data_IF_565944927557
#
_entry.id   IF_565944927557
#
_cell.length_a   1.000
_cell.length_b   1.000
_cell.length_c   1.000
_cell.angle_alpha   90.00
_cell.angle_beta   90.00
_cell.angle_gamma   90.00
#
_symmetry.space_group_name_H-M   'P 1'
#
loop_
_entity.id
_entity.type
_entity.pdbx_description
1 polymer ?
#
# COMPACT_ATOMS: atom_id res chain seq x y z
N UNK A 1 -33.87 -27.74 -15.16
CA UNK A 1 -34.10 -25.92 -15.81
C UNK A 1 -32.55 -26.40 -16.94
N UNK A 2 -33.09 -25.90 -18.46
CA UNK A 2 -31.74 -27.07 -19.12
C UNK A 2 -30.77 -25.98 -19.01
N UNK A 3 -29.97 -26.66 -18.95
CA UNK A 3 -28.07 -26.30 -19.23
C UNK A 3 -27.58 -25.79 -20.37
N UNK A 4 -28.14 -26.20 -21.10
CA UNK A 4 -28.20 -25.63 -22.55
C UNK A 4 -28.53 -24.49 -23.42
N UNK A 5 -29.79 -24.23 -22.49
CA UNK A 5 -30.58 -23.02 -23.04
C UNK A 5 -30.27 -21.69 -21.57
N UNK A 6 -29.29 -22.06 -20.40
CA UNK A 6 -28.91 -21.33 -20.05
C UNK A 6 -27.33 -20.72 -19.98
N UNK A 7 -26.32 -22.09 -20.73
CA UNK A 7 -25.66 -21.29 -21.30
C UNK A 7 -25.59 -20.70 -22.56
N UNK A 8 -26.13 -20.96 -23.77
CA UNK A 8 -27.13 -19.95 -24.56
C UNK A 8 -26.86 -18.71 -24.15
N UNK A 9 -27.91 -19.01 -23.28
CA UNK A 9 -28.62 -17.23 -22.45
C UNK A 9 -26.58 -16.26 -21.94
N UNK A 10 -26.09 -17.29 -21.45
CA UNK A 10 -24.94 -16.92 -20.88
C UNK A 10 -23.96 -16.21 -22.26
N UNK A 11 -24.13 -16.86 -23.12
CA UNK A 11 -23.39 -16.36 -24.56
C UNK A 11 -23.82 -15.09 -24.85
N UNK A 12 -25.10 -15.12 -25.16
CA UNK A 12 -26.19 -14.03 -25.74
C UNK A 12 -25.51 -12.93 -24.68
N UNK A 13 -25.68 -12.76 -23.36
CA UNK A 13 -25.73 -11.78 -22.79
C UNK A 13 -24.26 -11.13 -22.99
N UNK A 14 -22.98 -12.07 -23.39
CA UNK A 14 -21.52 -11.99 -22.96
C UNK A 14 -21.56 -11.45 -25.20
N UNK A 15 -22.32 -11.07 -25.44
CA UNK A 15 -22.29 -10.45 -27.01
C UNK A 15 -21.81 -11.58 -28.45
N UNK A 16 -21.74 -12.96 -27.74
CA UNK A 16 -21.27 -14.32 -28.19
C UNK A 16 -22.07 -15.00 -29.40
N UNK A 17 -23.34 -13.93 -30.28
CA UNK A 17 -24.15 -14.45 -30.86
C UNK A 17 -24.15 -15.45 -32.06
N UNK A 18 -22.73 -15.61 -32.79
CA UNK A 18 -22.38 -16.66 -33.96
C UNK A 18 -22.28 -18.27 -32.74
N UNK A 19 -21.69 -17.62 -31.89
CA UNK A 19 -21.72 -19.31 -30.87
C UNK A 19 -23.16 -19.95 -30.32
N UNK A 20 -23.91 -18.53 -29.70
CA UNK A 20 -25.05 -18.95 -29.97
C UNK A 20 -26.12 -19.78 -31.16
N UNK A 21 -25.93 -19.14 -32.18
CA UNK A 21 -26.36 -20.15 -33.14
C UNK A 21 -26.42 -21.33 -33.21
N UNK A 22 -24.60 -21.54 -33.63
CA UNK A 22 -23.86 -22.68 -33.85
C UNK A 22 -24.43 -23.81 -32.41
N UNK A 23 -25.12 -23.49 -31.34
CA UNK A 23 -24.78 -24.07 -30.21
C UNK A 23 -26.28 -24.51 -29.96
N UNK A 24 -27.18 -23.69 -30.58
CA UNK A 24 -28.78 -23.95 -30.72
C UNK A 24 -29.28 -24.41 -31.97
N UNK A 25 -28.59 -24.34 -32.92
CA UNK A 25 -29.54 -24.41 -34.77
C UNK A 25 -29.53 -26.40 -34.22
N UNK A 26 -28.27 -26.85 -34.49
CA UNK A 26 -28.75 -27.94 -34.19
C UNK A 26 -29.85 -28.72 -33.21
N UNK A 27 -30.02 -28.01 -32.06
CA UNK A 27 -31.34 -28.56 -31.10
C UNK A 27 -32.55 -28.07 -31.83
N UNK A 28 -32.96 -27.98 -32.88
CA UNK A 28 -34.26 -27.38 -33.17
C UNK A 28 -35.55 -28.32 -32.91
N UNK A 29 -35.14 -29.39 -32.99
CA UNK A 29 -36.00 -30.64 -32.97
C UNK A 29 -35.96 -30.75 -31.29
N UNK A 30 -35.35 -30.63 -30.45
CA UNK A 30 -35.55 -30.97 -29.30
C UNK A 30 -36.29 -29.32 -28.40
N UNK A 31 -35.59 -28.58 -29.13
CA UNK A 31 -36.86 -27.46 -28.71
C UNK A 31 -37.39 -26.88 -29.28
N UNK A 32 -38.42 -27.37 -30.01
CA UNK A 32 -39.26 -27.17 -31.17
C UNK A 32 -40.25 -26.29 -30.35
N UNK A 33 -41.24 -26.41 -29.30
CA UNK A 33 -41.61 -25.88 -28.47
C UNK A 33 -41.43 -24.71 -27.32
N UNK A 34 -40.43 -24.40 -27.67
CA UNK A 34 -39.71 -23.50 -26.86
C UNK A 34 -39.41 -22.37 -26.82
N UNK A 35 -40.89 -21.37 -26.50
CA UNK A 35 -40.37 -19.96 -27.03
C UNK A 35 -39.01 -19.04 -26.52
N UNK A 36 -38.42 -19.33 -25.59
CA UNK A 36 -37.08 -18.86 -25.33
C UNK A 36 -35.87 -19.32 -26.01
N UNK A 37 -36.06 -20.91 -26.48
CA UNK A 37 -35.28 -21.01 -27.70
C UNK A 37 -35.13 -20.17 -28.98
N UNK A 38 -36.38 -19.93 -29.42
CA UNK A 38 -36.64 -19.04 -30.51
C UNK A 38 -36.27 -17.94 -30.54
N UNK A 39 -36.90 -17.28 -29.44
CA UNK A 39 -36.11 -15.88 -29.17
C UNK A 39 -34.70 -15.86 -29.12
N UNK A 40 -33.66 -16.36 -28.15
CA UNK A 40 -32.62 -16.59 -28.38
C UNK A 40 -31.97 -16.49 -29.68
N UNK A 41 -32.18 -17.76 -30.76
CA UNK A 41 -31.80 -17.79 -31.99
C UNK A 41 -32.47 -16.47 -33.17
N UNK A 42 -33.61 -16.39 -32.51
CA UNK A 42 -34.09 -14.98 -33.50
C UNK A 42 -33.43 -13.51 -33.48
N UNK A 43 -33.42 -12.99 -32.30
CA UNK A 43 -32.07 -12.41 -31.44
C UNK A 43 -30.82 -12.13 -31.97
N UNK A 44 -30.46 -13.44 -31.72
CA UNK A 44 -28.71 -13.65 -32.01
C UNK A 44 -28.42 -13.77 -34.06
N UNK A 45 -30.13 -14.00 -34.28
CA UNK A 45 -29.45 -13.60 -36.31
C UNK A 45 -29.83 -12.19 -36.01
N UNK A 46 -30.45 -11.50 -35.80
CA UNK A 46 -30.11 -10.15 -36.21
C UNK A 46 -28.97 -9.32 -35.97
N UNK A 47 -28.47 -9.69 -34.28
CA UNK A 47 -27.23 -9.30 -33.88
C UNK A 47 -26.32 -9.64 -34.97
N UNK A 48 -26.02 -10.67 -35.90
CA UNK A 48 -25.29 -11.49 -36.95
C UNK A 48 -25.42 -10.56 -38.36
N UNK A 49 -26.87 -10.20 -38.13
CA UNK A 49 -27.16 -9.19 -39.43
C UNK A 49 -27.91 -10.94 -40.62
N UNK A 50 -28.31 -11.53 -40.24
CA UNK A 50 -29.34 -12.68 -41.02
C UNK A 50 -30.91 -12.25 -40.07
N UNK A 51 -31.36 -11.36 -41.10
CA UNK A 51 -32.47 -10.92 -40.84
C UNK A 51 -33.92 -11.84 -41.36
N UNK A 52 -33.26 -12.80 -42.25
CA UNK A 52 -34.17 -13.82 -42.90
C UNK A 52 -34.28 -14.96 -42.04
N UNK A 53 -33.49 -15.15 -41.47
CA UNK A 53 -33.00 -16.41 -40.16
C UNK A 53 -34.25 -15.51 -39.01
N UNK A 54 -33.64 -14.28 -38.23
CA UNK A 54 -34.27 -13.81 -37.61
C UNK A 54 -35.49 -13.76 -37.66
N UNK A 55 -36.06 -13.18 -38.80
CA UNK A 55 -37.94 -13.38 -39.04
C UNK A 55 -38.22 -14.49 -38.63
N UNK A 56 -37.73 -15.28 -39.46
CA UNK A 56 -38.59 -16.90 -38.98
C UNK A 56 -38.59 -17.44 -37.45
N UNK A 57 -37.36 -17.10 -37.01
CA UNK A 57 -37.27 -17.72 -35.28
C UNK A 57 -38.30 -16.98 -34.53
N UNK A 58 -38.18 -15.66 -34.56
CA UNK A 58 -39.34 -14.72 -34.22
C UNK A 58 -40.86 -14.86 -34.44
N UNK A 59 -40.84 -15.15 -35.45
CA UNK A 59 -42.13 -15.51 -35.70
C UNK A 59 -42.52 -17.10 -35.19
N UNK A 60 -41.78 -17.53 -35.28
CA UNK A 60 -42.09 -18.89 -34.52
C UNK A 60 -42.27 -18.89 -32.56
N UNK A 61 -41.46 -17.79 -32.21
CA UNK A 61 -41.75 -17.68 -30.61
C UNK A 61 -42.78 -16.72 -30.58
N UNK A 62 -43.16 -16.12 -31.75
CA UNK A 62 -44.96 -15.49 -31.58
C UNK A 62 -45.75 -16.03 -31.53
N UNK A 63 -45.36 -17.55 -32.18
CA UNK A 63 -46.51 -18.23 -32.38
C UNK A 63 -46.80 -19.03 -31.07
N UNK A 64 -45.49 -19.21 -30.53
CA UNK A 64 -45.19 -20.02 -29.25
C UNK A 64 -46.01 -19.11 -28.00
N UNK A 65 -45.99 -17.94 -28.27
CA UNK A 65 -46.36 -16.77 -26.89
C UNK A 65 -47.10 -15.77 -27.82
N UNK A 66 -48.48 -15.70 -28.01
CA UNK A 66 -48.40 -14.77 -29.13
C UNK A 66 -49.19 -13.65 -27.91
N UNK A 67 -48.62 -12.33 -28.69
CA UNK A 67 -48.77 -10.80 -27.93
C UNK A 67 -47.23 -10.51 -26.90
N UNK A 68 -46.51 -11.60 -26.86
CA UNK A 68 -45.31 -11.43 -26.22
C UNK A 68 -44.28 -10.22 -26.72
N UNK A 69 -43.71 -8.86 -26.05
CA UNK A 69 -43.66 -7.98 -26.55
C UNK A 69 -42.07 -7.90 -27.01
N UNK A 70 -41.43 -9.23 -26.13
CA UNK A 70 -39.66 -9.64 -26.80
C UNK A 70 -40.06 -10.21 -28.43
N UNK A 71 -40.82 -10.98 -28.55
CA UNK A 71 -40.96 -11.17 -29.91
C UNK A 71 -41.45 -10.28 -30.85
N UNK A 72 -42.43 -9.33 -30.89
CA UNK A 72 -42.68 -8.79 -31.83
C UNK A 72 -42.08 -7.49 -31.81
N UNK A 73 -41.03 -6.65 -30.45
CA UNK A 73 -40.08 -6.00 -30.60
C UNK A 73 -39.24 -6.56 -31.91
N UNK A 74 -38.87 -7.64 -31.79
CA UNK A 74 -37.70 -8.23 -33.22
C UNK A 74 -38.33 -8.35 -33.93
N UNK A 75 -39.40 -8.39 -34.04
CA UNK A 75 -40.39 -8.89 -35.64
C UNK A 75 -40.56 -7.47 -36.05
N UNK A 76 -41.17 -6.07 -35.27
CA UNK A 76 -41.04 -5.13 -35.81
C UNK A 76 -39.76 -3.76 -36.49
N UNK A 77 -38.49 -4.53 -35.76
CA UNK A 77 -37.61 -4.19 -36.35
C UNK A 77 -36.85 -5.61 -37.22
N UNK A 78 -37.10 -6.45 -37.49
CA UNK A 78 -36.71 -6.99 -39.00
C UNK A 78 -37.87 -6.20 -39.91
N UNK A 79 -39.23 -6.28 -39.60
CA UNK A 79 -39.66 -5.68 -40.88
C UNK A 79 -39.20 -4.26 -41.14
N UNK A 80 -39.49 -3.56 -40.38
CA UNK A 80 -38.90 -1.99 -40.31
C UNK A 80 -37.16 -2.12 -41.45
N UNK A 81 -36.40 -3.36 -40.96
CA UNK A 81 -35.36 -3.50 -41.87
C UNK A 81 -35.23 -3.83 -43.57
N UNK A 82 -36.41 -4.69 -43.23
CA UNK A 82 -36.99 -5.26 -45.13
C UNK A 82 -38.00 -3.95 -45.48
N UNK A 83 -38.00 -3.20 -45.13
CA UNK A 83 -38.66 -2.43 -46.20
C UNK A 83 -40.15 -2.18 -45.84
N UNK A 84 -40.44 -3.14 -45.02
CA UNK A 84 -42.11 -3.32 -44.27
C UNK A 84 -42.50 -2.33 -43.46
N UNK A 85 -42.71 -0.94 -43.70
CA UNK A 85 -42.69 -0.32 -42.50
C UNK A 85 -44.18 -0.10 -41.77
N UNK A 86 -45.18 -0.30 -42.88
CA UNK A 86 -46.17 -0.29 -42.40
C UNK A 86 -46.61 -1.43 -41.59
N UNK A 87 -45.96 -2.30 -41.20
CA UNK A 87 -46.09 -3.54 -40.42
C UNK A 87 -45.44 -3.43 -39.23
N UNK A 88 -44.13 -3.17 -39.21
CA UNK A 88 -43.42 -2.84 -37.88
C UNK A 88 -44.39 -1.51 -37.32
N UNK A 89 -44.86 -0.30 -37.97
CA UNK A 89 -45.24 0.54 -37.13
C UNK A 89 -46.66 -0.16 -36.77
N UNK A 90 -47.71 -1.14 -37.26
CA UNK A 90 -48.87 -1.78 -36.89
C UNK A 90 -48.19 -2.12 -35.63
N UNK A 91 -47.17 -3.40 -35.79
CA UNK A 91 -46.38 -3.75 -34.48
C UNK A 91 -46.20 -2.97 -33.61
N UNK A 92 -45.86 -1.90 -33.78
CA UNK A 92 -45.00 -1.15 -33.06
C UNK A 92 -46.25 -0.89 -31.57
N UNK A 93 -47.78 -0.21 -32.76
CA UNK A 93 -48.85 0.37 -32.16
C UNK A 93 -49.20 -0.72 -31.36
N UNK A 94 -49.75 -1.90 -31.83
CA UNK A 94 -50.07 -2.69 -31.03
C UNK A 94 -49.43 -3.27 -29.44
N UNK A 95 -48.23 -3.14 -29.91
CA UNK A 95 -47.37 -3.38 -28.25
C UNK A 95 -47.77 -2.20 -27.29
N UNK A 96 -48.03 -0.86 -27.82
CA UNK A 96 -48.66 0.60 -27.06
C UNK A 96 -49.70 0.39 -26.16
N UNK A 97 -50.60 -0.31 -26.96
CA UNK A 97 -51.95 -0.44 -26.82
C UNK A 97 -52.03 -1.30 -25.88
N UNK A 98 -51.16 -2.54 -25.86
CA UNK A 98 -51.24 -3.60 -25.22
C UNK A 98 -50.48 -3.42 -23.50
N UNK A 99 -49.59 -2.73 -23.40
CA UNK A 99 -48.46 -2.66 -22.38
C UNK A 99 -48.07 -1.49 -21.97
N UNK A 100 -49.10 -0.47 -22.55
CA UNK A 100 -48.31 1.12 -22.32
C UNK A 100 -46.91 1.23 -22.82
N UNK A 101 -46.67 2.12 -22.11
CA UNK A 101 -45.60 2.85 -22.94
C UNK A 101 -43.99 2.69 -22.88
N UNK A 102 -43.34 1.72 -24.06
CA UNK A 102 -41.99 1.39 -23.81
C UNK A 102 -41.08 2.25 -24.73
N UNK A 103 -39.65 2.05 -23.98
CA UNK A 103 -38.85 2.87 -24.63
C UNK A 103 -38.37 2.44 -25.86
N UNK A 104 -38.05 1.21 -25.89
CA UNK A 104 -37.92 0.41 -27.38
C UNK A 104 -38.82 0.67 -28.25
N UNK A 105 -39.96 0.78 -27.87
CA UNK A 105 -40.97 1.10 -29.19
C UNK A 105 -41.29 2.89 -29.58
N UNK A 106 -40.92 3.29 -28.44
CA UNK A 106 -40.54 4.81 -29.03
C UNK A 106 -39.59 5.16 -29.84
N UNK A 107 -38.35 4.40 -29.67
CA UNK A 107 -37.07 4.57 -30.55
C UNK A 107 -37.58 4.38 -31.62
N UNK A 108 -38.01 3.40 -31.91
CA UNK A 108 -38.49 2.28 -33.30
C UNK A 108 -39.29 3.42 -34.39
N UNK A 109 -40.56 4.11 -33.24
CA UNK A 109 -40.82 4.84 -33.85
C UNK A 109 -40.53 6.31 -34.48
N UNK A 110 -39.67 6.95 -33.53
CA UNK A 110 -39.04 7.93 -34.27
C UNK A 110 -37.80 7.47 -35.20
N UNK A 111 -37.44 6.28 -34.96
CA UNK A 111 -36.70 6.21 -35.99
C UNK A 111 -37.41 6.19 -37.62
N UNK A 112 -38.70 5.25 -37.96
CA UNK A 112 -39.18 5.53 -38.90
C UNK A 112 -39.81 7.07 -38.92
N UNK A 113 -40.10 7.78 -38.22
CA UNK A 113 -40.30 9.06 -38.30
C UNK A 113 -39.36 9.85 -39.02
N UNK A 114 -38.49 10.20 -38.50
CA UNK A 114 -36.87 10.76 -39.22
C UNK A 114 -36.04 10.20 -39.93
N UNK A 115 -37.38 9.03 -40.93
CA UNK A 115 -36.38 8.27 -41.90
C UNK A 115 -36.94 9.06 -42.87
N UNK A 116 -36.93 8.98 -44.60
CA UNK A 116 -37.99 9.78 -45.25
C UNK A 116 -37.70 8.67 -46.30
N UNK A 117 -36.45 8.03 -46.36
CA UNK A 117 -36.61 6.32 -47.35
C UNK A 117 -35.78 4.94 -46.29
N UNK A 118 -36.96 3.87 -46.79
CA UNK A 118 -36.47 2.96 -46.39
C UNK A 118 -34.86 2.97 -45.99
N UNK A 119 -33.74 3.11 -47.06
CA UNK A 119 -32.51 3.04 -47.29
C UNK A 119 -31.99 3.44 -45.88
N UNK A 120 -32.42 4.73 -45.35
CA UNK A 120 -32.46 5.61 -44.26
C UNK A 120 -32.41 4.47 -42.91
N UNK A 121 -33.25 3.94 -43.10
CA UNK A 121 -33.66 3.36 -41.78
C UNK A 121 -32.86 1.73 -41.70
N UNK A 122 -32.42 1.43 -43.01
CA UNK A 122 -31.17 -0.02 -42.72
C UNK A 122 -30.08 0.54 -42.45
N UNK A 123 -29.76 1.51 -43.22
CA UNK A 123 -28.78 2.15 -42.91
C UNK A 123 -28.06 2.29 -41.22
N UNK A 124 -29.50 3.06 -40.78
CA UNK A 124 -29.59 3.74 -39.15
C UNK A 124 -29.40 2.40 -38.19
N UNK A 125 -30.31 1.38 -38.34
CA UNK A 125 -30.06 -0.20 -37.87
C UNK A 125 -28.84 -0.59 -37.92
N UNK A 126 -28.06 -0.23 -38.80
CA UNK A 126 -26.61 -1.13 -38.64
C UNK A 126 -25.66 -0.68 -38.20
N UNK A 127 -25.77 1.12 -38.32
CA UNK A 127 -24.64 1.68 -37.37
C UNK A 127 -25.27 1.80 -35.60
N UNK A 128 -26.67 1.72 -35.70
CA UNK A 128 -26.57 1.97 -34.32
C UNK A 128 -27.01 0.28 -33.43
N UNK A 129 -26.74 0.63 -31.73
CA UNK A 129 -26.67 -0.73 -31.54
C UNK A 129 -27.94 -1.19 -31.36
N UNK A 130 -28.23 -2.25 -32.24
CA UNK A 130 -29.88 -2.73 -31.90
C UNK A 130 -30.42 -3.27 -30.88
N UNK A 131 -29.28 -3.65 -29.49
CA UNK A 131 -30.25 -3.85 -28.00
C UNK A 131 -31.05 -2.33 -27.48
N UNK A 132 -30.67 -1.45 -28.56
CA UNK A 132 -31.55 0.13 -27.65
C UNK A 132 -33.07 -0.66 -28.18
N UNK A 133 -33.48 -0.99 -29.49
CA UNK A 133 -34.30 -1.58 -29.92
C UNK A 133 -35.30 -2.88 -29.75
N UNK A 134 -34.43 -3.51 -28.88
CA UNK A 134 -34.51 -5.22 -28.33
C UNK A 134 -34.47 -5.23 -26.57
N UNK A 135 -35.94 -6.08 -26.46
CA UNK A 135 -35.82 -6.52 -24.86
C UNK A 135 -35.96 -7.71 -24.66
N UNK A 136 -35.05 -8.31 -24.40
CA UNK A 136 -34.64 -9.75 -23.58
C UNK A 136 -35.27 -9.66 -22.37
N UNK A 137 -36.00 -10.57 -21.74
CA UNK A 137 -36.71 -11.27 -20.87
C UNK A 137 -35.08 -11.82 -19.41
N UNK A 138 -34.83 -10.48 -18.37
CA UNK A 138 -33.98 -11.13 -17.83
C UNK A 138 -34.44 -11.82 -16.56
N UNK A 139 -33.92 -12.51 -16.03
CA UNK A 139 -34.40 -13.05 -14.40
C UNK A 139 -34.04 -12.27 -13.79
N UNK A 140 -34.99 -11.82 -12.82
CA UNK A 140 -34.59 -10.79 -11.24
C UNK A 140 -33.89 -11.65 -10.63
N UNK A 141 -32.81 -11.10 -10.55
CA UNK A 141 -31.67 -11.39 -9.89
C UNK A 141 -32.13 -11.50 -8.17
N UNK A 142 -32.12 -12.22 -7.06
CA UNK A 142 -32.84 -11.94 -6.17
C UNK A 142 -32.27 -11.22 -5.14
N UNK A 143 -32.16 -10.09 -4.96
CA UNK A 143 -31.59 -9.07 -3.87
C UNK A 143 -31.40 -10.01 -2.78
N UNK A 144 -31.98 -10.51 -2.17
CA UNK A 144 -32.16 -11.14 -1.02
C UNK A 144 -30.74 -12.02 -1.02
N UNK A 145 -30.36 -12.74 -2.04
CA UNK A 145 -29.06 -13.38 -1.99
C UNK A 145 -27.47 -12.68 -1.87
N UNK A 146 -27.84 -10.95 -2.35
CA UNK A 146 -26.37 -10.43 -1.60
C UNK A 146 -26.70 -9.88 -0.03
N UNK A 147 -27.90 -9.20 -0.20
CA UNK A 147 -28.11 -8.93 1.79
C UNK A 147 -27.81 -10.08 2.28
N UNK A 148 -28.12 -11.17 2.16
CA UNK A 148 -27.75 -12.38 2.82
C UNK A 148 -26.12 -12.70 3.08
N UNK A 149 -25.49 -12.50 1.95
CA UNK A 149 -24.01 -12.82 2.07
C UNK A 149 -22.81 -11.33 2.89
N UNK A 150 -23.53 -10.25 2.79
CA UNK A 150 -23.27 -9.06 3.36
C UNK A 150 -23.27 -8.79 4.65
N UNK A 151 -24.74 -9.72 5.33
CA UNK A 151 -24.82 -9.51 6.43
C UNK A 151 -24.30 -10.83 7.58
N UNK A 152 -23.98 -12.00 6.50
CA UNK A 152 -23.00 -12.95 7.11
C UNK A 152 -21.71 -12.31 7.51
N UNK A 153 -21.24 -11.38 6.53
CA UNK A 153 -19.70 -10.85 6.70
C UNK A 153 -19.54 -10.01 7.91
N UNK A 154 -20.68 -9.30 8.10
CA UNK A 154 -20.90 -8.23 8.92
C UNK A 154 -20.88 -8.91 10.52
N UNK A 155 -21.67 -9.62 10.80
CA UNK A 155 -21.80 -10.92 11.83
C UNK A 155 -20.47 -11.56 11.85
N UNK A 156 -19.48 -12.10 11.38
CA UNK A 156 -18.68 -12.86 11.52
C UNK A 156 -17.70 -11.60 11.80
N UNK A 157 -17.69 -10.56 11.11
CA UNK A 157 -16.74 -9.32 11.74
C UNK A 157 -16.86 -8.75 13.05
N UNK A 158 -18.39 -8.68 13.26
CA UNK A 158 -18.62 -8.21 14.83
C UNK A 158 -18.28 -9.16 15.56
N UNK A 159 -18.38 -10.79 15.64
CA UNK A 159 -17.94 -12.16 16.92
C UNK A 159 -16.31 -11.32 16.22
N UNK A 160 -15.39 -11.37 15.56
CA UNK A 160 -13.93 -11.58 15.83
C UNK A 160 -14.11 -10.32 16.41
N UNK A 161 -14.39 -8.32 16.17
CA UNK A 161 -14.27 -7.51 17.05
C UNK A 161 -14.58 -7.46 18.47
N UNK A 162 -15.19 -8.53 18.93
CA UNK A 162 -15.59 -8.88 20.21
C UNK A 162 -14.94 -9.97 21.03
N UNK A 163 -14.62 -10.75 20.51
CA UNK A 163 -13.95 -11.36 21.13
C UNK A 163 -11.42 -11.01 20.69
N UNK A 164 -11.90 -10.00 20.13
CA UNK A 164 -10.29 -9.36 19.99
C UNK A 164 -10.57 -8.45 20.61
N UNK A 165 -9.85 -8.02 21.63
CA UNK A 165 -9.66 -6.43 22.39
C UNK A 165 -8.74 -5.51 20.90
N UNK A 166 -9.40 -4.83 20.50
CA UNK A 166 -8.07 -4.21 20.19
C UNK A 166 -7.84 -3.00 20.17
N UNK A 167 -7.88 -2.55 21.54
CA UNK A 167 -7.28 -1.92 22.86
C UNK A 167 -5.46 -2.55 22.88
N UNK A 168 -5.83 -3.85 23.04
CA UNK A 168 -4.83 -4.53 22.97
C UNK A 168 -3.51 -5.10 22.18
N UNK A 169 -4.09 -4.44 20.98
CA UNK A 169 -3.55 -4.78 19.46
C UNK A 169 -2.44 -3.18 19.01
N UNK A 170 -3.00 -1.97 20.41
CA UNK A 170 -2.42 -0.85 19.49
C UNK A 170 -1.45 -0.30 20.61
N UNK A 171 -1.49 -1.52 21.97
CA UNK A 171 -0.63 -1.18 22.98
C UNK A 171 0.98 -1.99 21.95
N UNK A 172 1.28 -1.55 21.40
CA UNK A 172 2.81 -1.62 21.45
C UNK A 172 3.53 -2.82 22.43
N UNK A 173 3.67 -3.43 22.54
CA UNK A 173 3.92 -4.71 23.55
C UNK A 173 5.48 -4.29 23.30
N UNK A 174 5.58 -3.49 24.58
CA UNK A 174 7.02 -2.89 24.46
C UNK A 174 8.06 -4.58 24.68
N UNK A 175 8.91 -4.21 23.38
CA UNK A 175 9.94 -5.30 23.58
C UNK A 175 10.82 -5.37 24.49
N UNK A 176 10.51 -5.63 25.89
CA UNK A 176 11.52 -5.41 27.28
C UNK A 176 12.79 -6.55 26.84
N UNK A 177 14.29 -5.73 26.97
CA UNK A 177 15.17 -5.95 27.14
C UNK A 177 15.38 -7.14 28.01
N UNK A 178 15.17 -8.63 28.07
CA UNK A 178 15.48 -9.23 29.61
C UNK A 178 16.18 -8.88 30.61
N UNK A 179 17.36 -8.46 29.64
CA UNK A 179 18.61 -8.01 30.69
C UNK A 179 18.62 -7.02 31.35
N UNK A 180 17.87 -6.14 30.96
CA UNK A 180 17.40 -4.78 31.72
C UNK A 180 15.89 -4.46 32.78
N UNK A 181 14.86 -5.59 32.16
CA UNK A 181 13.40 -5.71 32.74
C UNK A 181 13.38 -5.80 34.61
N UNK A 182 14.20 -5.82 35.11
CA UNK A 182 14.66 -6.01 36.61
C UNK A 182 15.33 -4.97 37.50
N UNK A 183 15.95 -4.06 36.45
CA UNK A 183 16.51 -2.87 37.05
C UNK A 183 15.38 -1.81 37.62
N UNK A 184 15.19 -1.66 39.11
CA UNK A 184 14.79 -0.14 39.78
C UNK A 184 15.93 0.74 39.89
N UNK A 185 15.55 1.68 39.60
CA UNK A 185 17.04 2.93 39.95
C UNK A 185 16.02 3.37 41.05
N UNK A 186 15.24 3.40 41.64
CA UNK A 186 14.63 3.98 43.10
C UNK A 186 14.89 3.03 43.77
N UNK A 187 15.05 1.96 44.08
CA UNK A 187 14.92 1.37 45.38
C UNK A 187 16.09 1.66 46.61
N UNK A 188 16.42 2.84 46.23
CA UNK A 188 17.60 3.53 47.46
C UNK A 188 17.44 5.36 47.33
N UNK A 189 17.38 5.67 48.68
CA UNK A 189 16.97 7.10 49.02
C UNK A 189 18.62 7.75 49.00
N UNK A 190 18.99 8.58 48.21
CA UNK A 190 20.13 9.58 48.53
C UNK A 190 19.97 10.60 47.99
N UNK A 191 20.54 11.81 49.06
CA UNK A 191 20.42 13.09 48.94
C UNK A 191 21.15 13.64 47.63
N UNK A 192 20.40 14.61 46.82
CA UNK A 192 20.92 15.31 45.77
C UNK A 192 21.88 16.58 46.10
N UNK A 193 23.00 15.77 46.59
CA UNK A 193 24.50 16.54 46.88
C UNK A 193 25.38 16.74 45.76
N UNK A 194 26.20 17.03 44.79
CA UNK A 194 26.96 17.12 44.17
C UNK A 194 27.03 18.62 43.43
N UNK A 195 28.09 18.95 44.48
CA UNK A 195 28.52 20.55 43.82
C UNK A 195 28.99 20.94 42.82
N UNK A 196 29.56 20.21 42.45
CA UNK A 196 30.49 19.95 40.59
C UNK A 196 29.82 19.43 39.65
N UNK A 197 28.84 19.29 39.64
CA UNK A 197 27.91 18.66 38.32
C UNK A 197 27.57 19.91 37.36
N UNK A 198 27.67 19.71 36.16
CA UNK A 198 27.72 20.57 35.01
C UNK A 198 26.87 20.54 34.49
N UNK A 199 25.52 19.48 34.84
CA UNK A 199 24.00 20.04 34.51
C UNK A 199 23.40 19.48 36.89
N UNK A 200 22.25 20.63 36.71
CA UNK A 200 21.78 21.16 37.92
C UNK A 200 20.00 20.69 37.35
N UNK A 201 19.62 19.17 37.80
CA UNK A 201 18.76 18.81 37.56
C UNK A 201 17.68 18.88 39.02
N UNK A 202 16.72 18.91 38.70
CA UNK A 202 15.23 18.20 40.00
C UNK A 202 15.05 16.76 40.11
N UNK A 203 14.22 16.47 40.88
CA UNK A 203 14.81 14.83 41.79
C UNK A 203 13.63 14.74 40.58
N UNK A 204 12.33 15.39 39.50
CA UNK A 204 11.70 14.90 38.69
C UNK A 204 12.19 14.95 37.57
N UNK A 205 13.05 15.66 37.36
CA UNK A 205 13.58 15.68 35.84
C UNK A 205 14.74 14.65 36.26
N UNK A 206 15.56 14.19 37.26
CA UNK A 206 16.53 13.05 37.12
C UNK A 206 15.46 11.72 36.98
N UNK A 207 14.58 11.80 37.51
CA UNK A 207 13.33 10.24 37.02
C UNK A 207 13.13 10.14 36.20
N UNK A 208 12.38 11.34 35.32
CA UNK A 208 11.82 11.27 33.83
C UNK A 208 13.49 11.21 33.29
N UNK A 209 14.42 11.32 33.00
CA UNK A 209 16.34 10.95 32.74
C UNK A 209 16.34 9.23 33.00
N UNK A 210 16.04 8.85 33.81
CA UNK A 210 16.10 7.32 34.04
C UNK A 210 14.81 6.62 33.51
N UNK A 211 13.76 6.96 33.50
CA UNK A 211 13.14 6.23 32.28
C UNK A 211 13.18 6.33 30.81
N UNK A 212 13.37 7.69 30.72
CA UNK A 212 13.80 7.93 29.30
C UNK A 212 15.11 6.89 28.74
N UNK A 213 16.39 6.59 29.56
CA UNK A 213 17.40 5.72 29.69
C UNK A 213 16.46 4.25 28.98
N UNK A 214 15.88 3.99 29.97
CA UNK A 214 15.26 2.37 29.95
C UNK A 214 14.40 1.85 28.56
N UNK A 215 13.66 3.46 28.09
CA UNK A 215 12.80 3.24 27.01
C UNK A 215 13.78 3.67 25.65
N UNK A 216 14.66 4.29 25.41
CA UNK A 216 15.76 4.22 25.12
C UNK A 216 16.12 3.12 24.69
N UNK A 217 16.69 2.45 25.63
CA UNK A 217 17.52 0.78 25.78
C UNK A 217 16.52 -0.27 24.76
N UNK A 218 14.95 -0.62 25.80
CA UNK A 218 14.25 -1.19 25.16
C UNK A 218 13.96 -0.87 23.81
N UNK A 219 13.74 0.35 23.63
CA UNK A 219 13.74 0.41 21.67
C UNK A 219 14.90 0.17 20.75
N UNK A 220 15.55 -0.35 21.43
CA UNK A 220 17.11 -0.37 20.49
C UNK A 220 17.62 0.94 19.75
N UNK A 221 17.59 2.17 21.05
CA UNK A 221 18.19 3.34 20.52
C UNK A 221 19.46 3.65 21.05
N UNK A 222 20.19 2.70 21.28
CA UNK A 222 21.23 2.51 22.35
C UNK A 222 22.35 3.94 22.14
N UNK A 223 22.48 4.44 20.88
CA UNK A 223 23.73 6.00 20.85
C UNK A 223 22.40 7.07 21.80
N UNK A 224 20.98 6.89 21.56
CA UNK A 224 20.96 8.21 22.52
C UNK A 224 20.59 7.83 23.84
N UNK A 225 20.54 6.50 24.19
CA UNK A 225 20.33 6.28 25.74
C UNK A 225 21.71 6.37 26.35
N UNK A 226 23.11 6.08 25.43
CA UNK A 226 24.38 6.57 25.64
C UNK A 226 24.25 8.09 25.90
N UNK A 227 23.82 8.77 25.12
CA UNK A 227 23.98 10.54 26.07
C UNK A 227 22.90 10.66 26.92
N UNK A 228 22.18 9.98 27.27
CA UNK A 228 21.27 10.63 28.22
C UNK A 228 22.05 9.57 29.64
N UNK A 229 22.37 8.98 29.69
CA UNK A 229 23.38 8.16 30.55
C UNK A 229 24.30 9.36 30.95
N UNK A 230 25.28 9.72 29.99
CA UNK A 230 26.00 10.96 30.18
C UNK A 230 25.95 12.29 30.50
N UNK A 231 24.13 12.27 30.91
CA UNK A 231 24.16 13.77 31.08
C UNK A 231 23.79 13.73 32.45
N UNK A 232 23.31 12.08 32.75
CA UNK A 232 23.02 11.92 33.95
C UNK A 232 23.85 11.72 34.73
N UNK A 233 24.92 11.27 34.40
CA UNK A 233 26.50 11.27 34.91
C UNK A 233 27.24 12.46 35.42
N UNK A 234 27.07 13.64 34.64
CA UNK A 234 27.25 14.93 34.60
C UNK A 234 26.34 15.47 35.64
N UNK A 235 25.41 15.22 35.69
CA UNK A 235 24.35 15.82 36.34
C UNK A 235 24.47 15.82 37.94
N UNK A 236 23.92 16.70 38.93
CA UNK A 236 24.17 16.67 40.32
C UNK A 236 23.40 15.44 40.94
N UNK A 237 22.98 14.36 39.78
CA UNK A 237 22.48 13.17 41.11
C UNK A 237 22.53 12.25 41.58
N UNK A 238 22.12 11.76 42.60
CA UNK A 238 22.92 10.52 43.65
C UNK A 238 23.64 9.84 42.90
N UNK A 239 25.15 9.48 44.06
CA UNK A 239 26.13 8.40 43.29
C UNK A 239 25.63 7.26 43.19
N UNK A 240 24.54 6.64 43.61
CA UNK A 240 24.08 5.26 43.22
C UNK A 240 23.30 5.08 42.12
N UNK A 241 23.00 6.54 41.61
CA UNK A 241 21.57 6.66 40.59
C UNK A 241 22.74 6.47 39.09
N UNK A 242 23.87 6.98 39.70
CA UNK A 242 24.95 7.21 38.49
C UNK A 242 25.29 5.90 38.43
N UNK A 243 25.90 4.85 39.20
CA UNK A 243 26.57 4.09 39.44
C UNK A 243 25.48 3.10 38.66
N UNK A 244 24.36 2.61 38.70
CA UNK A 244 23.41 1.89 38.11
C UNK A 244 23.13 2.15 36.60
N UNK A 245 23.20 3.75 36.23
CA UNK A 245 23.61 4.08 34.99
C UNK A 245 25.01 3.92 34.28
N UNK A 246 25.89 3.86 35.17
CA UNK A 246 27.68 3.44 34.23
C UNK A 246 26.98 1.77 34.14
N UNK A 247 26.21 1.06 34.92
CA UNK A 247 26.26 -0.61 34.98
C UNK A 247 25.26 -0.85 33.90
N UNK A 248 24.37 0.01 32.99
CA UNK A 248 23.37 -0.23 31.98
C UNK A 248 24.79 0.61 30.82
N UNK A 249 26.03 0.80 30.35
CA UNK A 249 26.53 1.15 29.62
C UNK A 249 27.01 -0.37 29.17
N UNK A 250 27.38 -1.35 29.59
CA UNK A 250 27.82 -2.39 29.43
C UNK A 250 27.13 -3.64 28.00
N UNK A 251 25.60 -2.88 28.22
CA UNK A 251 24.58 -3.43 27.41
C UNK A 251 24.35 -2.68 26.31
N UNK A 252 25.08 -1.47 26.26
CA UNK A 252 24.97 -0.81 24.83
C UNK A 252 25.52 -1.91 23.63
N UNK A 253 24.92 -2.31 22.61
CA UNK A 253 25.96 -2.90 21.63
C UNK A 253 26.37 -2.11 20.42
N UNK A 254 27.38 -2.18 20.42
CA UNK A 254 28.31 -1.88 18.72
C UNK A 254 27.63 -1.95 17.82
N UNK A 255 27.30 -0.83 17.10
CA UNK A 255 26.84 -0.72 16.19
C UNK A 255 27.28 -0.91 14.51
N UNK A 256 26.94 -1.17 13.67
CA UNK A 256 27.32 -1.54 12.09
C UNK A 256 26.53 0.03 11.30
N UNK A 257 27.26 0.14 10.39
CA UNK A 257 26.21 0.94 8.95
C UNK A 257 24.54 1.00 9.39
N UNK A 258 24.41 -0.46 8.95
CA UNK A 258 22.79 -0.56 8.70
C UNK A 258 22.09 -0.90 9.89
N UNK A 259 22.73 -0.70 11.62
CA UNK A 259 22.10 -0.77 12.44
C UNK A 259 22.11 0.68 13.29
N UNK A 260 23.58 1.53 13.01
CA UNK A 260 22.91 3.14 13.90
C UNK A 260 22.50 3.71 12.79
N UNK A 261 21.08 4.10 14.21
CA UNK A 261 19.68 4.74 13.71
C UNK A 261 19.87 6.43 13.69
N UNK A 262 20.45 6.45 15.30
CA UNK A 262 20.69 7.69 15.34
C UNK A 262 22.39 7.92 15.34
N UNK A 263 22.18 9.60 14.65
CA UNK A 263 23.80 9.46 15.04
C UNK A 263 24.11 11.49 15.09
N UNK A 264 24.83 11.81 15.76
CA UNK A 264 25.73 13.36 16.06
C UNK A 264 26.54 13.89 15.21
N UNK A 265 26.11 15.56 14.95
CA UNK A 265 26.72 15.82 14.19
C UNK A 265 27.91 16.04 14.71
N UNK A 266 28.93 16.91 13.75
CA UNK A 266 29.92 17.21 14.55
C UNK A 266 29.97 18.42 15.81
N UNK A 267 29.17 19.62 14.68
CA UNK A 267 28.79 20.62 15.78
C UNK A 267 28.14 20.52 16.93
N UNK A 268 27.38 19.21 17.18
CA UNK A 268 26.75 18.86 18.77
C UNK A 268 27.90 18.65 19.43
N UNK A 269 28.99 17.38 19.14
CA UNK A 269 29.93 16.61 19.47
C UNK A 269 30.95 17.83 20.09
N UNK A 270 31.64 18.73 19.09
CA UNK A 270 32.39 19.58 19.49
C UNK A 270 31.85 21.01 20.81
N UNK A 271 30.49 20.96 20.40
CA UNK A 271 30.28 22.55 21.29
C UNK A 271 29.96 21.52 22.53
N UNK A 272 29.84 19.86 23.08
CA UNK A 272 29.94 19.79 24.60
C UNK A 272 30.38 18.23 24.41
N UNK A 273 31.86 17.95 24.10
CA UNK A 273 32.39 16.71 23.96
C UNK A 273 31.75 15.75 25.06
N UNK A 274 31.85 15.89 26.29
CA UNK A 274 31.72 15.17 27.46
C UNK A 274 30.30 14.31 27.55
N UNK A 275 28.99 15.00 26.86
CA UNK A 275 27.94 14.46 26.65
C UNK A 275 27.84 13.66 25.94
N UNK A 276 28.84 13.34 24.44
CA UNK A 276 29.09 12.19 23.73
C UNK A 276 29.71 11.31 23.82
N UNK A 277 30.65 11.27 24.99
CA UNK A 277 31.49 10.11 25.24
C UNK A 277 31.01 8.71 25.28
N UNK A 278 31.76 7.76 24.37
CA UNK A 278 31.20 6.73 24.22
C UNK A 278 30.12 6.26 23.32
N UNK A 279 29.61 7.87 22.52
CA UNK A 279 28.48 7.50 21.69
C UNK A 279 29.60 7.22 20.27
N UNK A 280 28.52 6.52 19.31
CA UNK A 280 28.67 6.05 18.01
C UNK A 280 28.52 7.49 16.75
N UNK A 281 29.49 7.74 16.32
CA UNK A 281 28.81 8.76 14.73
C UNK A 281 29.36 7.61 13.64
N UNK A 282 28.71 8.04 12.83
CA UNK A 282 28.92 8.02 10.68
C UNK A 282 29.15 9.16 10.24
N UNK A 283 30.69 10.02 10.06
CA UNK A 283 31.12 10.67 9.56
C UNK A 283 31.07 10.87 7.82
N UNK A 284 31.18 11.46 7.07
CA UNK A 284 31.91 11.98 5.90
C UNK A 284 32.91 12.94 5.77
N UNK A 285 33.91 12.11 5.03
CA UNK A 285 35.28 13.36 4.78
C UNK A 285 36.33 12.83 4.40
N UNK A 286 37.16 13.53 4.14
CA UNK A 286 38.63 12.84 3.56
C UNK A 286 39.41 12.60 4.65
N UNK A 287 40.36 11.84 4.18
CA UNK A 287 42.04 11.07 4.80
C UNK A 287 42.61 12.57 4.85
N UNK A 288 43.37 12.32 5.80
CA UNK A 288 44.46 13.56 5.55
C UNK A 288 45.66 13.08 6.58
N UNK A 289 46.81 12.97 6.73
CA UNK A 289 47.84 12.78 7.76
C UNK A 289 48.12 11.78 7.94
N UNK A 290 48.05 10.73 7.12
CA UNK A 290 47.90 9.00 7.72
C UNK A 290 49.39 8.55 8.02
N UNK A 291 48.72 7.72 9.25
CA UNK A 291 50.34 7.41 9.88
C UNK A 291 49.81 6.29 10.60
N UNK A 292 50.57 5.03 10.11
CA UNK A 292 51.03 3.75 10.37
C UNK A 292 51.92 3.29 11.54
N UNK A 293 51.69 2.94 12.40
CA UNK A 293 52.44 2.46 13.65
C UNK A 293 51.95 1.26 14.89
N UNK A 294 52.36 0.23 14.51
CA UNK A 294 52.43 -0.66 15.51
C UNK A 294 51.11 -1.75 15.35
N UNK A 295 50.78 -1.66 13.71
CA UNK A 295 49.49 -2.24 13.28
C UNK A 295 48.15 -1.33 14.05
N UNK A 296 48.25 -0.13 13.99
CA UNK A 296 47.69 1.18 14.25
C UNK A 296 47.85 2.45 12.98
N UNK A 297 46.64 2.30 12.96
CA UNK A 297 46.55 3.57 11.66
C UNK A 297 45.68 5.16 12.22
N UNK A 298 46.45 5.60 11.80
CA UNK A 298 45.72 7.22 12.97
C UNK A 298 46.11 8.44 11.61
N UNK A 299 44.83 8.86 11.46
CA UNK A 299 44.35 10.03 10.27
C UNK A 299 43.94 10.94 11.07
N UNK A 300 43.87 11.76 10.27
CA UNK A 300 42.74 13.07 10.43
C UNK A 300 41.83 13.37 9.54
N UNK A 301 40.52 13.08 10.20
CA UNK A 301 39.61 13.54 9.32
C UNK A 301 38.99 14.69 9.04
N UNK A 302 38.95 15.07 7.37
CA UNK A 302 38.30 16.34 7.01
C UNK A 302 36.88 16.13 7.58
N UNK A 303 36.26 16.60 8.50
CA UNK A 303 35.03 16.07 8.86
C UNK A 303 33.67 17.08 7.76
N UNK A 304 32.83 16.32 6.78
CA UNK A 304 32.37 17.47 5.98
C UNK A 304 32.53 17.73 3.85
N UNK A 305 33.99 17.78 4.65
CA UNK A 305 34.94 18.15 3.53
C UNK A 305 35.47 16.97 2.07
N UNK A 306 34.05 16.09 2.28
CA UNK A 306 34.03 14.71 1.03
C UNK A 306 33.73 15.60 -0.36
N UNK A 307 32.96 16.29 -0.43
CA UNK A 307 32.27 17.07 -1.89
C UNK A 307 33.31 18.70 -1.96
N UNK A 308 34.23 18.35 -1.40
CA UNK A 308 35.14 19.82 -1.11
C UNK A 308 34.75 21.02 -1.29
N UNK A 309 33.46 21.65 -0.64
CA UNK A 309 31.94 21.87 -0.21
C UNK A 309 32.28 22.96 0.95
N UNK A 310 31.89 22.44 2.27
CA UNK A 310 32.74 22.48 3.24
C UNK A 310 33.06 22.45 4.25
N UNK A 311 34.47 22.25 5.13
CA UNK A 311 35.04 21.84 6.00
C UNK A 311 34.80 22.03 7.68
N UNK A 312 33.63 21.51 7.99
CA UNK A 312 33.31 21.29 9.33
C UNK A 312 33.95 21.41 10.56
N UNK A 313 35.08 20.16 10.59
CA UNK A 313 35.70 20.14 11.39
C UNK A 313 37.01 19.24 10.95
N UNK A 314 38.38 19.06 12.23
CA UNK A 314 39.37 18.93 11.61
C UNK A 314 39.24 17.05 13.28
N UNK A 315 39.30 15.87 12.83
CA UNK A 315 39.08 15.24 13.95
C UNK A 315 40.59 14.03 13.53
N UNK A 316 40.89 13.69 14.92
CA UNK A 316 41.90 12.32 14.66
C UNK A 316 41.29 11.30 14.93
N UNK A 317 41.37 10.44 13.75
CA UNK A 317 40.55 9.35 13.88
C UNK A 317 41.82 8.05 14.05
N UNK A 318 41.68 6.69 14.81
CA UNK A 318 42.20 5.67 15.33
C UNK A 318 41.28 4.63 14.49
N UNK A 319 41.84 3.58 14.18
CA UNK A 319 41.73 2.22 13.23
C UNK A 319 42.90 1.44 14.13
N UNK A 320 42.29 0.23 14.68
CA UNK A 320 42.86 -0.54 15.25
C UNK A 320 43.11 -2.13 14.54
N UNK A 321 42.38 -2.08 13.34
CA UNK A 321 42.52 -2.97 12.32
C UNK A 321 43.03 -2.58 11.39
N UNK A 322 43.39 -3.23 9.83
CA UNK A 322 44.09 -3.41 9.28
C UNK A 322 43.43 -2.22 7.83
N UNK A 323 43.59 -1.38 7.20
CA UNK A 323 42.74 -1.17 6.06
C UNK A 323 44.08 -0.61 5.21
N UNK A 324 43.45 -0.58 3.71
CA UNK A 324 44.54 0.17 2.99
C UNK A 324 43.84 1.74 2.83
N UNK A 325 44.82 2.74 2.91
CA UNK A 325 44.14 4.12 3.36
C UNK A 325 45.16 4.87 2.50
N UNK A 326 44.72 5.75 1.51
CA UNK A 326 45.40 6.47 0.91
C UNK A 326 45.24 8.35 0.94
N UNK A 327 45.70 8.99 0.97
CA UNK A 327 46.35 10.33 1.08
C UNK A 327 44.40 11.15 0.57
N UNK A 328 43.91 11.77 0.67
CA UNK A 328 42.97 12.93 0.31
C UNK A 328 41.83 12.08 -0.53
N UNK A 329 41.42 11.11 0.45
CA UNK A 329 40.53 9.72 -0.05
C UNK A 329 39.46 10.07 0.90
N UNK A 330 38.23 9.87 -0.26
CA UNK A 330 36.47 10.33 0.31
C UNK A 330 36.30 9.05 0.93
N UNK A 331 36.31 9.05 2.46
CA UNK A 331 35.91 8.24 3.60
C UNK A 331 34.46 8.24 4.32
N UNK A 332 33.74 7.23 4.59
CA UNK A 332 32.85 7.34 5.89
C UNK A 332 33.06 6.72 6.64
N UNK A 333 33.41 6.99 7.60
CA UNK A 333 33.72 6.15 9.12
C UNK A 333 32.81 6.32 10.53
N UNK A 334 32.57 5.26 10.43
CA UNK A 334 32.01 4.71 11.71
C UNK A 334 33.02 4.63 12.77
N UNK A 335 32.81 5.50 14.02
CA UNK A 335 33.44 5.68 15.04
C UNK A 335 32.77 5.77 16.09
N UNK A 336 33.56 5.27 17.31
CA UNK A 336 33.39 5.71 18.75
C UNK A 336 33.64 7.08 19.12
N UNK A 337 32.99 8.11 19.79
CA UNK A 337 33.87 9.00 20.51
C UNK A 337 34.61 8.96 22.06
N UNK A 338 35.78 9.35 22.08
CA UNK A 338 36.71 9.42 22.55
C UNK A 338 37.41 10.28 23.73
N UNK A 339 37.24 10.64 24.61
CA UNK A 339 37.86 11.75 25.20
C UNK A 339 39.46 11.60 25.19
N UNK A 340 40.37 12.38 25.06
CA UNK A 340 41.80 12.00 25.71
C UNK A 340 41.62 12.62 26.83
N UNK A 341 42.67 11.30 27.52
CA UNK A 341 43.47 11.82 29.28
C UNK A 341 43.66 12.89 29.27
N UNK A 342 43.38 13.60 30.35
CA UNK A 342 43.64 15.29 30.60
C UNK A 342 45.08 15.28 31.01
N UNK A 343 45.88 14.76 30.74
CA UNK A 343 47.56 15.11 30.66
C UNK A 343 48.14 15.13 28.95
N UNK A 344 47.35 15.47 28.28
CA UNK A 344 47.38 15.48 26.57
C UNK A 344 47.79 17.26 26.19
N UNK A 345 48.69 17.92 26.21
CA UNK A 345 48.81 18.90 25.36
C UNK A 345 48.85 19.03 23.87
N UNK A 346 47.49 19.45 23.54
CA UNK A 346 47.25 20.08 22.06
C UNK A 346 46.21 19.30 21.79
N UNK A 347 45.47 18.43 21.90
CA UNK A 347 43.84 17.66 21.54
C UNK A 347 42.97 18.77 21.73
N UNK A 348 42.25 19.10 21.26
CA UNK A 348 41.43 20.10 20.59
C UNK A 348 39.99 19.21 20.98
N UNK A 349 39.41 18.78 22.21
CA UNK A 349 38.21 18.40 22.61
C UNK A 349 38.15 16.81 22.26
N UNK A 350 38.29 16.22 21.73
CA UNK A 350 37.94 14.71 21.39
C UNK A 350 38.79 13.74 20.26
N UNK A 351 38.73 12.30 20.44
CA UNK A 351 39.31 11.60 19.09
C UNK A 351 38.29 10.63 19.02
N UNK A 352 38.56 10.02 17.87
CA UNK A 352 37.69 8.80 17.22
C UNK A 352 38.40 7.96 16.94
N UNK A 353 37.40 6.59 17.87
CA UNK A 353 38.20 5.33 18.14
C UNK A 353 36.95 4.55 16.34
N UNK A 354 37.67 4.37 16.05
CA UNK A 354 36.63 3.69 14.24
C UNK A 354 36.64 2.39 14.30
N UNK A 355 35.25 2.29 14.49
CA UNK A 355 34.61 0.57 14.28
C UNK A 355 34.42 0.08 12.86
N UNK A 356 34.18 0.97 11.66
CA UNK A 356 34.32 0.33 10.74
C UNK A 356 34.57 1.81 9.94
N UNK A 357 34.92 1.27 8.38
CA UNK A 357 35.26 2.47 7.45
C UNK A 357 34.91 2.08 5.70
N UNK A 358 34.07 2.81 5.40
CA UNK A 358 33.78 2.92 4.14
C UNK A 358 34.84 3.82 2.81
N UNK A 359 35.20 3.36 2.20
CA UNK A 359 35.78 4.04 1.07
C UNK A 359 34.59 4.44 -0.07
N UNK A 360 34.48 5.79 -0.13
CA UNK A 360 33.17 6.33 -1.15
C UNK A 360 34.02 6.20 -2.25
N UNK A 361 32.98 5.46 -3.26
CA UNK A 361 33.78 5.37 -4.97
C UNK A 361 33.56 7.20 -5.77
N UNK A 362 33.98 6.93 -6.33
CA UNK A 362 34.70 8.52 -7.29
C UNK A 362 33.26 8.85 -8.16
#
# INVERSE_FOLDING_TARGET
>A
MDQVLSAAEKLYFRGKYSRVLRMLEPQVFQYRDSYRFYLLLGYSCLFTGDFGGGYSYLRRAEQLSPGDTSANLGLALVSAKRGETEEAIRIWLSILENKGELKEVQRGLKLIRESKEFSQIAMRLEEEKLDRYLRYPRKKKNPWKKVLIVSSVIILGSSVFLYFDPYGWFSKKEILRPEIAGIDFFSASGSTENENAEFVLTEDEVRASTEEILDLMNSFRDNMARREINRLLLSNAAEDIKEKARYLIQYIAEPNFATLKDSFTFEQVSSQPPLYEGCYIAWKGKSANILTKNDEITFDLLVGYHDESLLEGVVKVRLDFPVFLEENRRVEVLAKIVLPEKDQPGSRGFTLDGVSIHKLLE
#
